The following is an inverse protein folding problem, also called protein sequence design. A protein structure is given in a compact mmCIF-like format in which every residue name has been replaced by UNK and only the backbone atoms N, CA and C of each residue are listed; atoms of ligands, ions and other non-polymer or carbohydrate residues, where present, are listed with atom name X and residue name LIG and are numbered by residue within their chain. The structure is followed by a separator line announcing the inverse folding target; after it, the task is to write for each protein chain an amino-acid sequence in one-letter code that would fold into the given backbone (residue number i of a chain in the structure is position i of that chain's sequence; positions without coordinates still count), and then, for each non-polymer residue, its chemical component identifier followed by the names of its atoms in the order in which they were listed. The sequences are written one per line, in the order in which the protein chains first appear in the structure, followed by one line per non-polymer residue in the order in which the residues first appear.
data_IF_367723710685
#
_entry.id   IF_367723710685
#
_cell.length_a   1.000
_cell.length_b   1.000
_cell.length_c   1.000
_cell.angle_alpha   90.00
_cell.angle_beta   90.00
_cell.angle_gamma   90.00
#
_symmetry.space_group_name_H-M   'P 1'
#
loop_
_entity.id
_entity.type
_entity.pdbx_description
1 polymer ?
#
# COMPACT_ATOMS: atom_id res chain seq x y z
N UNK A 1 -8.87 -11.84 19.10
CA UNK A 1 -8.19 -11.86 17.76
C UNK A 1 -6.87 -12.10 17.81
N UNK A 2 -6.00 -12.67 17.72
CA UNK A 2 -4.26 -13.16 17.99
C UNK A 2 -4.37 -12.50 16.14
N UNK A 3 -4.26 -11.51 15.65
CA UNK A 3 -4.06 -11.63 14.05
C UNK A 3 -2.50 -10.98 14.44
N UNK A 4 -1.60 -12.23 13.71
CA UNK A 4 -0.02 -11.83 13.58
C UNK A 4 -0.22 -10.45 12.62
N UNK A 5 0.97 -9.64 13.15
CA UNK A 5 1.18 -8.54 12.63
C UNK A 5 1.22 -8.51 10.90
N UNK A 6 1.99 -9.42 10.47
CA UNK A 6 2.37 -9.78 9.03
C UNK A 6 1.08 -9.96 8.08
N UNK A 7 -0.10 -10.76 9.37
CA UNK A 7 -1.41 -10.20 8.29
C UNK A 7 -1.99 -9.05 7.51
N UNK A 8 -1.84 -8.17 8.11
CA UNK A 8 -2.61 -6.89 8.54
C UNK A 8 -1.25 -6.25 7.50
N UNK A 9 -0.02 -6.27 7.59
CA UNK A 9 0.82 -5.89 6.83
C UNK A 9 0.90 -6.26 5.43
N UNK A 10 0.50 -7.82 4.81
CA UNK A 10 0.39 -8.16 3.46
C UNK A 10 -0.90 -7.48 3.06
N UNK A 11 -2.26 -7.67 3.69
CA UNK A 11 -3.24 -6.82 3.59
C UNK A 11 -3.03 -5.52 3.17
N UNK A 12 -2.53 -4.41 4.27
CA UNK A 12 -2.16 -3.16 3.68
C UNK A 12 -1.13 -2.60 2.13
N UNK A 13 -0.60 -3.66 2.39
CA UNK A 13 0.72 -3.67 1.07
C UNK A 13 -0.33 -4.23 -0.56
N UNK A 14 -1.10 -5.20 -0.35
CA UNK A 14 -2.07 -5.26 -1.51
C UNK A 14 -2.85 -4.55 -1.80
N UNK A 15 -3.40 -3.40 -0.56
CA UNK A 15 -4.10 -2.37 -1.01
C UNK A 15 -3.96 -1.43 -1.87
N UNK A 16 -2.15 -0.74 -1.06
CA UNK A 16 -1.66 0.16 -1.55
C UNK A 16 -0.99 -0.44 -2.94
N UNK A 17 -0.80 -1.53 -3.37
CA UNK A 17 -0.58 -1.97 -4.47
C UNK A 17 -1.62 -1.78 -6.01
N UNK A 18 -3.17 -2.12 -5.13
CA UNK A 18 -4.00 -2.12 -6.09
C UNK A 18 -4.53 -0.41 -6.36
N UNK A 19 -4.25 0.11 -4.99
CA UNK A 19 -4.85 1.49 -5.60
C UNK A 19 -3.88 1.92 -6.57
N UNK A 20 -2.29 1.86 -6.26
CA UNK A 20 -1.06 2.31 -7.61
C UNK A 20 -1.36 1.67 -8.95
N UNK A 21 -1.53 0.42 -9.13
CA UNK A 21 -2.36 -0.02 -9.99
C UNK A 21 -3.52 0.70 -10.88
N UNK A 22 -4.17 0.88 -10.10
CA UNK A 22 -5.63 2.07 -10.80
C UNK A 22 -5.09 3.03 -11.03
N UNK A 23 -3.78 4.26 -10.42
CA UNK A 23 -3.17 5.04 -10.64
C UNK A 23 -2.57 4.67 -12.20
N UNK A 24 -2.15 3.98 -12.32
CA UNK A 24 -1.49 3.23 -13.66
C UNK A 24 -2.44 3.50 -14.96
N UNK A 25 -3.62 2.88 -14.69
CA UNK A 25 -4.28 3.09 -15.92
C UNK A 25 -5.56 4.18 -15.80
N UNK A 26 -5.00 5.17 -15.34
CA UNK A 26 -5.53 6.85 -15.48
C UNK A 26 -6.94 5.95 -14.85
N UNK A 27 -7.54 5.57 -14.19
CA UNK A 27 -8.76 5.13 -13.52
C UNK A 27 -9.60 6.12 -13.97
N UNK A 28 -9.22 7.52 -13.41
CA UNK A 28 -10.48 8.56 -13.15
C UNK A 28 -10.14 9.52 -14.41
N UNK A 29 -9.28 9.40 -15.73
CA UNK A 29 -9.54 9.62 -16.79
C UNK A 29 -10.81 8.42 -17.55
N UNK A 30 -10.91 7.62 -17.32
CA UNK A 30 -11.67 6.40 -18.06
C UNK A 30 -12.92 6.63 -17.34
N UNK A 31 -13.61 6.92 -16.37
CA UNK A 31 -14.70 7.12 -15.45
C UNK A 31 -14.69 8.57 -15.20
N UNK A 32 -14.08 9.14 -16.52
CA UNK A 32 -14.88 10.82 -16.85
C UNK A 32 -14.83 11.64 -15.02
N UNK A 33 -14.59 11.34 -14.07
CA UNK A 33 -14.27 11.76 -12.87
C UNK A 33 -13.36 13.19 -13.07
N UNK A 34 -12.28 13.60 -13.93
CA UNK A 34 -11.46 14.53 -13.97
C UNK A 34 -12.04 15.55 -13.38
N UNK A 35 -13.61 15.84 -13.13
CA UNK A 35 -14.18 17.15 -13.00
C UNK A 35 -14.25 16.96 -11.44
N UNK A 36 -14.00 15.80 -11.01
CA UNK A 36 -14.67 15.51 -9.46
C UNK A 36 -13.02 15.82 -8.43
N UNK A 37 -12.52 16.51 -8.02
CA UNK A 37 -10.98 17.00 -7.89
C UNK A 37 -10.64 16.43 -6.24
N UNK A 38 -11.99 15.85 -5.77
CA UNK A 38 -11.77 15.10 -4.27
C UNK A 38 -11.44 13.64 -4.90
N UNK A 39 -12.54 13.10 -5.55
CA UNK A 39 -11.50 11.76 -6.38
C UNK A 39 -10.03 11.65 -6.21
N UNK A 40 -9.42 13.09 -7.46
CA UNK A 40 -8.15 12.48 -7.16
C UNK A 40 -7.48 12.70 -6.29
N UNK A 41 -7.95 13.35 -5.31
CA UNK A 41 -7.02 13.70 -3.87
C UNK A 41 -7.20 12.48 -3.23
N UNK A 42 -8.48 11.80 -3.44
CA UNK A 42 -8.41 10.45 -2.68
C UNK A 42 -7.44 9.61 -3.00
N UNK A 43 -7.68 8.64 -4.23
CA UNK A 43 -7.10 7.97 -5.40
C UNK A 43 -5.72 8.23 -6.01
N UNK A 44 -5.35 9.50 -5.60
CA UNK A 44 -3.98 9.69 -6.34
C UNK A 44 -4.24 9.95 -8.00
N UNK A 45 -3.47 10.77 -8.21
CA UNK A 45 -3.52 11.38 -9.71
C UNK A 45 -2.36 10.69 -10.30
N UNK A 46 -1.53 10.37 -10.17
CA UNK A 46 -0.09 9.82 -10.76
C UNK A 46 0.64 8.60 -10.12
N UNK A 47 0.45 7.67 -10.55
CA UNK A 47 1.10 6.42 -10.65
C UNK A 47 2.61 6.70 -10.45
N UNK A 48 3.00 6.32 -8.79
CA UNK A 48 4.63 6.61 -8.60
C UNK A 48 5.11 5.07 -8.29
N UNK A 49 6.54 5.11 -8.92
CA UNK A 49 7.18 3.60 -8.69
C UNK A 49 8.16 3.85 -6.93
N UNK A 50 8.27 4.86 -6.69
CA UNK A 50 8.69 5.45 -5.21
C UNK A 50 7.74 4.67 -4.51
N UNK A 51 6.46 5.16 -4.65
CA UNK A 51 5.69 4.05 -3.47
C UNK A 51 5.55 3.15 -3.59
N UNK A 52 5.53 2.42 -4.22
CA UNK A 52 5.65 0.79 -4.57
C UNK A 52 7.06 0.69 -3.48
N UNK A 53 8.25 1.30 -3.90
CA UNK A 53 9.80 0.94 -3.42
C UNK A 53 9.27 1.09 -1.63
N UNK A 54 8.84 2.25 -1.42
CA UNK A 54 8.50 2.67 0.18
C UNK A 54 7.50 1.72 0.98
N UNK A 55 6.43 1.05 0.33
CA UNK A 55 5.80 0.42 0.66
C UNK A 55 6.40 -1.11 1.27
N UNK A 56 6.83 -1.53 -0.20
CA UNK A 56 7.77 -2.98 -0.17
C UNK A 56 8.47 -2.44 1.28
N UNK A 57 9.86 -1.11 1.39
CA UNK A 57 10.28 -1.49 2.42
C UNK A 57 9.89 -1.30 3.74
N UNK A 58 8.34 -0.56 3.75
CA UNK A 58 7.55 -0.88 5.24
C UNK A 58 7.26 -2.40 5.30
N UNK A 59 7.25 -2.93 4.60
CA UNK A 59 6.33 -4.45 4.93
C UNK A 59 7.61 -5.41 5.38
N UNK A 60 9.15 -5.11 4.75
CA UNK A 60 9.92 -5.54 4.48
C UNK A 60 10.87 -5.45 6.11
N UNK A 61 10.31 -3.98 6.30
CA UNK A 61 10.72 -3.42 7.98
C UNK A 61 9.89 -4.27 9.06
N UNK A 62 8.67 -4.34 9.01
CA UNK A 62 7.62 -5.35 10.30
C UNK A 62 8.11 -6.50 9.84
N UNK A 63 8.44 -7.32 8.53
CA UNK A 63 9.14 -8.63 8.84
C UNK A 63 10.06 -8.81 9.35
N UNK A 64 10.95 -8.00 9.35
CA UNK A 64 12.22 -8.08 10.21
C UNK A 64 12.39 -7.67 11.34
N UNK A 65 11.15 -6.68 12.44
CA UNK A 65 10.77 -6.52 13.50
C UNK A 65 10.42 -7.60 13.92
N UNK A 66 9.50 -8.22 13.17
CA UNK A 66 8.29 -9.14 13.92
C UNK A 66 9.83 -10.33 14.25
N UNK A 67 10.25 -10.78 13.19
CA UNK A 67 11.59 -11.62 13.13
C UNK A 67 12.50 -11.56 14.48
N UNK A 68 13.08 -10.60 14.80
CA UNK A 68 13.72 -10.04 15.90
C UNK A 68 13.10 -9.98 17.44
N UNK A 69 11.39 -9.86 17.66
CA UNK A 69 11.03 -9.63 18.72
C UNK A 69 10.64 -11.44 19.03
N UNK A 70 10.52 -11.59 17.96
CA UNK A 70 10.67 -13.63 18.11
C UNK A 70 11.63 -14.16 18.58
N UNK A 71 12.77 -13.62 18.15
CA UNK A 71 14.16 -14.29 18.63
C UNK A 71 14.63 -13.77 19.97
N UNK A 72 13.98 -12.56 20.33
CA UNK A 72 14.20 -11.88 21.74
C UNK A 72 13.39 -12.20 22.95
N UNK A 73 12.24 -12.84 22.30
CA UNK A 73 11.54 -14.11 23.26
C UNK A 73 11.83 -15.38 23.73
N UNK A 74 12.59 -15.78 23.10
CA UNK A 74 13.37 -17.00 23.47
C UNK A 74 14.35 -16.67 24.07
#
# INVERSE_FOLDING_TARGET
MNLKPIYIALLTLCIAYTVEFLQLINVIEILNLEQHTITKIILGTTFSMHDIIAYTLGFLTIVLIEKINTFVAF
#
